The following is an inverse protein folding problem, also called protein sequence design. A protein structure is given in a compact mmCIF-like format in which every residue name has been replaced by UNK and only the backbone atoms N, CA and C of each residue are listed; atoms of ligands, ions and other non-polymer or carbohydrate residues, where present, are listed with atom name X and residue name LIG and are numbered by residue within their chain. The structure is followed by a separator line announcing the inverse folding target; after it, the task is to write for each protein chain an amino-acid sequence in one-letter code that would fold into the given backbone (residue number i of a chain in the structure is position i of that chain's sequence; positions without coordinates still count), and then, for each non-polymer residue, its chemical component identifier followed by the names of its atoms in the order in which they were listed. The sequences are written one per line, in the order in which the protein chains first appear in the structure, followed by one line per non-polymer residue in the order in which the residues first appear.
data_IF_698191994906
#
_entry.id   IF_698191994906
#
_cell.length_a   1.000
_cell.length_b   1.000
_cell.length_c   1.000
_cell.angle_alpha   90.00
_cell.angle_beta   90.00
_cell.angle_gamma   90.00
#
_symmetry.space_group_name_H-M   'P 1'
#
loop_
_entity.id
_entity.type
_entity.pdbx_description
1 polymer ?
#
# COMPACT_ATOMS: atom_id res chain seq x y z
N UNK A 1 -2.59 -5.61 17.00
CA UNK A 1 -3.02 -5.31 15.76
C UNK A 1 -2.52 -4.14 14.97
N UNK A 2 -2.07 -4.76 14.13
CA UNK A 2 -0.51 -3.95 12.91
C UNK A 2 -1.43 -2.87 11.81
N UNK A 3 -1.41 -1.42 12.28
CA UNK A 3 -1.94 -0.94 11.25
C UNK A 3 -0.39 -0.62 10.16
N UNK A 4 -0.51 -0.52 8.52
CA UNK A 4 0.56 -0.42 7.68
C UNK A 4 0.77 0.92 7.80
N UNK A 5 0.04 2.19 8.46
CA UNK A 5 0.14 3.29 8.09
C UNK A 5 1.48 3.78 8.64
N UNK A 6 2.60 2.99 9.81
CA UNK A 6 3.60 3.39 10.01
C UNK A 6 4.79 2.85 9.06
N UNK A 7 4.26 2.25 8.11
CA UNK A 7 5.28 1.57 6.54
C UNK A 7 4.57 1.54 5.85
N UNK A 8 3.77 2.67 4.89
CA UNK A 8 3.27 2.25 4.12
C UNK A 8 2.35 3.79 3.85
N UNK A 9 1.94 4.52 2.65
CA UNK A 9 1.74 5.50 2.59
C UNK A 9 -0.26 5.48 2.44
N UNK A 10 -0.86 4.14 2.99
CA UNK A 10 -2.15 4.34 3.39
C UNK A 10 -2.45 3.38 5.03
N UNK A 11 -3.16 4.27 5.38
CA UNK A 11 -4.42 3.12 6.36
C UNK A 11 -4.46 1.95 6.45
N UNK A 12 -4.28 0.99 7.03
CA UNK A 12 -4.58 -0.47 6.67
C UNK A 12 -4.88 -1.40 7.81
N UNK A 13 -5.45 -0.74 9.22
CA UNK A 13 -4.88 -1.81 10.35
C UNK A 13 -6.02 -2.96 9.92
N UNK A 14 -5.38 -4.24 10.44
CA UNK A 14 -6.01 -5.18 10.20
C UNK A 14 -5.35 -6.33 11.92
N UNK A 15 -6.12 -7.12 12.01
CA UNK A 15 -5.83 -8.07 13.16
C UNK A 15 -4.88 -9.29 12.85
N UNK A 16 -3.61 -9.81 13.05
CA UNK A 16 -2.68 -10.79 13.06
C UNK A 16 -2.86 -12.30 14.19
N UNK A 17 -3.51 -12.94 14.10
CA UNK A 17 -3.12 -14.25 15.21
C UNK A 17 -2.08 -15.06 14.49
N UNK A 18 -1.27 -15.46 15.71
CA UNK A 18 -0.44 -16.63 15.33
C UNK A 18 0.72 -16.58 16.05
N UNK A 19 1.80 -17.48 16.25
CA UNK A 19 2.59 -17.74 17.17
C UNK A 19 4.25 -17.52 16.09
N UNK A 20 4.68 -16.03 15.18
CA UNK A 20 5.52 -15.66 14.77
C UNK A 20 6.33 -15.26 15.71
N UNK A 21 7.88 -15.46 15.84
CA UNK A 21 8.48 -15.14 16.56
C UNK A 21 8.65 -13.28 16.65
N UNK A 22 8.46 -12.92 17.95
CA UNK A 22 8.35 -11.17 18.11
C UNK A 22 7.39 -10.55 17.52
N UNK A 23 5.56 -11.26 17.37
CA UNK A 23 4.79 -10.70 16.39
C UNK A 23 4.36 -9.11 17.34
N UNK A 24 4.87 -9.20 18.47
CA UNK A 24 4.11 -7.78 19.01
C UNK A 24 5.34 -6.92 19.49
N UNK A 25 6.22 -7.05 18.13
CA UNK A 25 7.20 -6.30 18.82
C UNK A 25 6.96 -5.05 17.71
N UNK A 26 8.00 -3.60 18.33
CA UNK A 26 7.64 -2.58 17.49
C UNK A 26 7.34 -2.40 15.90
N UNK A 27 6.43 -1.72 15.38
CA UNK A 27 6.86 -1.67 13.79
C UNK A 27 7.74 -0.33 13.37
N UNK A 28 9.29 -1.13 12.59
CA UNK A 28 10.00 -0.14 11.92
C UNK A 28 9.83 0.23 10.45
N UNK A 29 9.56 1.43 9.76
CA UNK A 29 9.83 1.43 8.70
C UNK A 29 11.56 1.42 8.38
N UNK A 30 11.83 0.76 6.89
CA UNK A 30 12.93 0.43 6.15
C UNK A 30 13.11 1.49 5.67
N UNK A 31 14.71 2.03 5.06
CA UNK A 31 14.59 3.17 4.16
C UNK A 31 14.42 3.18 3.12
N UNK A 32 13.71 1.85 2.36
CA UNK A 32 12.86 0.90 1.38
C UNK A 32 11.32 1.44 1.07
N UNK A 33 10.65 1.94 2.30
CA UNK A 33 9.54 1.74 2.68
C UNK A 33 9.04 3.19 1.87
N UNK A 34 8.08 3.48 1.54
CA UNK A 34 7.39 4.75 0.68
C UNK A 34 6.36 4.97 1.91
N UNK A 35 6.71 6.43 2.12
CA UNK A 35 5.99 6.68 3.44
C UNK A 35 4.68 7.45 3.21
N UNK A 36 5.25 8.87 2.09
CA UNK A 36 4.57 9.50 2.06
C UNK A 36 3.49 9.51 0.38
N UNK A 37 2.61 9.45 0.38
CA UNK A 37 1.83 9.50 -0.90
C UNK A 37 2.77 9.86 -2.38
N UNK A 38 3.48 10.90 -2.04
CA UNK A 38 3.91 11.62 -3.73
C UNK A 38 5.50 10.56 -3.60
N UNK A 39 5.61 10.01 -2.73
CA UNK A 39 6.74 8.70 -3.25
C UNK A 39 6.20 7.56 -3.76
N UNK A 40 5.03 7.80 -4.06
CA UNK A 40 4.21 6.50 -4.40
C UNK A 40 3.76 6.85 -6.20
N UNK A 41 4.01 8.35 -6.38
CA UNK A 41 3.30 8.85 -7.55
C UNK A 41 4.12 8.28 -8.98
N UNK A 42 3.21 8.66 -10.08
CA UNK A 42 4.45 8.75 -11.53
C UNK A 42 4.74 10.39 -11.36
N UNK A 43 6.16 10.22 -12.31
CA UNK A 43 6.29 11.56 -12.54
C UNK A 43 5.38 12.59 -12.72
N UNK A 44 5.53 13.89 -12.55
CA UNK A 44 4.63 15.13 -12.86
C UNK A 44 2.85 15.07 -12.48
N UNK A 45 3.44 13.75 -11.27
CA UNK A 45 1.56 14.33 -10.43
C UNK A 45 2.07 14.60 -8.97
N UNK A 46 1.66 15.24 -8.54
CA UNK A 46 1.55 15.92 -7.31
C UNK A 46 0.66 15.06 -6.35
N UNK A 47 0.56 14.79 -4.87
CA UNK A 47 -0.26 14.32 -3.83
C UNK A 47 -0.54 15.92 -3.45
N UNK A 48 -1.88 15.41 -2.94
CA UNK A 48 -2.46 16.50 -2.04
C UNK A 48 -2.42 16.23 -0.95
N UNK A 49 -2.76 14.97 0.02
CA UNK A 49 -2.53 14.50 0.96
C UNK A 49 -1.11 13.48 1.20
N UNK A 50 -0.40 13.46 2.40
CA UNK A 50 0.90 12.90 2.91
C UNK A 50 0.01 11.22 2.89
N UNK A 51 -0.69 10.93 3.67
CA UNK A 51 -1.51 9.26 3.65
C UNK A 51 -2.91 9.33 3.59
N UNK A 52 -3.17 8.08 2.37
CA UNK A 52 -4.64 8.06 1.84
C UNK A 52 -5.42 6.88 3.22
N UNK A 53 -6.77 6.95 2.89
CA UNK A 53 -7.40 5.95 3.56
C UNK A 53 -7.30 4.97 3.19
N UNK A 54 -7.84 3.82 3.66
CA UNK A 54 -7.86 2.28 3.86
C UNK A 54 -8.33 2.13 2.19
N UNK A 55 -7.50 1.69 1.62
CA UNK A 55 -7.98 1.28 0.05
C UNK A 55 -8.83 0.15 -0.10
N UNK A 56 -9.67 -0.07 -0.67
CA UNK A 56 -10.62 -1.75 -1.02
C UNK A 56 -11.01 -1.88 -2.23
N UNK A 57 -11.70 -3.02 -2.46
CA UNK A 57 -12.01 -3.02 -3.97
C UNK A 57 -13.03 -2.28 -4.85
N UNK A 58 -13.38 -1.59 -3.85
CA UNK A 58 -14.23 -0.60 -4.34
C UNK A 58 -13.91 1.30 -4.91
N UNK A 59 -13.99 1.38 -6.22
CA UNK A 59 -13.22 2.55 -6.70
C UNK A 59 -13.33 4.02 -5.58
N UNK A 60 -14.86 4.07 -5.13
CA UNK A 60 -15.08 5.52 -4.09
C UNK A 60 -13.31 5.51 -3.17
N UNK A 61 -13.37 4.18 -2.75
CA UNK A 61 -12.29 3.95 -1.44
C UNK A 61 -10.85 4.46 -1.81
N UNK A 62 -10.74 5.25 -2.77
CA UNK A 62 -9.35 5.82 -3.72
C UNK A 62 -9.70 7.73 -3.19
N UNK A 63 -11.18 8.14 -3.02
CA UNK A 63 -11.68 9.26 -3.11
C UNK A 63 -11.26 9.71 -1.83
N UNK A 64 -10.82 10.63 -1.34
CA UNK A 64 -10.53 11.15 0.31
C UNK A 64 -11.02 12.22 1.30
N UNK A 65 -11.64 12.11 2.11
CA UNK A 65 -12.02 13.34 3.08
C UNK A 65 -14.16 13.13 3.02
N UNK A 66 -14.21 13.66 3.34
CA UNK A 66 -16.42 13.73 3.43
C UNK A 66 -16.28 14.22 2.14
N UNK A 67 -15.63 15.07 1.73
CA UNK A 67 -16.47 15.55 0.03
C UNK A 67 -15.58 15.37 -0.98
N UNK A 68 -14.66 13.34 -0.83
CA UNK A 68 -14.86 12.54 -1.68
C UNK A 68 -13.44 13.51 -2.88
N UNK A 69 -12.46 13.86 -2.85
CA UNK A 69 -12.27 14.49 -3.36
C UNK A 69 -11.14 13.37 -3.57
N UNK A 70 -10.49 13.67 -5.16
CA UNK A 70 -9.19 12.53 -5.42
C UNK A 70 -7.86 13.14 -4.98
N UNK A 71 -7.09 11.85 -4.73
CA UNK A 71 -5.99 12.17 -3.73
C UNK A 71 -4.63 13.29 -4.78
N UNK A 72 -4.80 13.09 -5.76
CA UNK A 72 -3.63 13.50 -7.04
C UNK A 72 -4.09 14.90 -7.79
N UNK A 73 -2.92 15.45 -8.09
CA UNK A 73 -3.23 16.28 -8.95
C UNK A 73 -1.94 16.09 -10.15
N UNK A 74 -2.33 16.35 -11.41
CA UNK A 74 -2.06 15.94 -12.67
C UNK A 74 -2.00 17.66 -13.56
N UNK A 75 -1.06 18.31 -14.00
CA UNK A 75 -1.31 19.91 -14.64
C UNK A 75 -2.68 20.69 -14.13
N UNK A 76 -2.82 20.70 -12.53
CA UNK A 76 -3.73 21.25 -12.00
C UNK A 76 -4.84 20.70 -12.23
N UNK A 77 -5.25 19.41 -12.73
CA UNK A 77 -6.39 18.70 -12.40
C UNK A 77 -6.29 17.58 -11.37
N UNK A 78 -7.63 17.63 -10.59
CA UNK A 78 -7.57 16.00 -9.96
C UNK A 78 -7.95 15.18 -10.46
N UNK A 79 -6.82 13.94 -10.09
CA UNK A 79 -7.14 12.65 -11.06
C UNK A 79 -7.12 11.56 -9.73
N UNK A 80 -7.35 10.43 -10.10
CA UNK A 80 -7.42 9.02 -9.33
C UNK A 80 -5.57 8.64 -9.56
N UNK A 81 -6.02 7.89 -8.13
CA UNK A 81 -4.34 6.37 -8.20
C UNK A 81 -4.61 5.77 -9.40
N UNK A 82 -3.11 5.54 -10.08
CA UNK A 82 -3.36 4.43 -10.81
C UNK A 82 -2.23 3.27 -10.28
N UNK A 83 -2.88 2.24 -10.94
CA UNK A 83 -2.49 1.07 -10.99
C UNK A 83 -1.05 0.95 -10.33
N UNK A 84 -0.61 1.33 -10.94
CA UNK A 84 1.53 1.16 -10.95
C UNK A 84 1.49 1.88 -9.06
N UNK A 85 0.56 3.01 -8.89
CA UNK A 85 0.74 4.06 -7.56
C UNK A 85 0.25 3.00 -6.92
N UNK A 86 -1.19 2.57 -7.00
CA UNK A 86 -1.61 1.76 -5.86
C UNK A 86 -0.66 0.58 -5.44
N UNK A 87 0.26 -0.38 -6.41
CA UNK A 87 1.02 -1.54 -6.26
C UNK A 87 2.19 -1.09 -5.26
N UNK A 88 2.72 0.40 -5.43
CA UNK A 88 3.18 1.01 -5.03
C UNK A 88 3.38 0.79 -3.06
N UNK A 89 1.98 1.67 -2.93
CA UNK A 89 1.37 1.84 -1.86
C UNK A 89 1.39 0.79 -0.88
N UNK A 90 0.77 -0.51 -1.44
CA UNK A 90 0.85 -1.59 -0.66
C UNK A 90 2.02 -2.59 -0.83
N UNK A 91 2.89 -2.07 -1.35
CA UNK A 91 4.50 -2.23 -1.58
C UNK A 91 4.47 -3.50 -2.11
N UNK A 92 3.60 -3.68 -3.14
CA UNK A 92 4.60 -4.66 -4.77
C UNK A 92 5.05 -3.74 -5.22
N UNK A 93 6.06 -4.50 -5.83
CA UNK A 93 6.83 -4.25 -7.66
C UNK A 93 5.81 -3.48 -8.38
N UNK A 94 6.00 -2.76 -9.05
CA UNK A 94 5.72 -2.29 -10.43
C UNK A 94 5.20 -3.03 -11.37
N UNK A 95 4.11 -3.28 -11.59
CA UNK A 95 3.67 -3.88 -12.70
C UNK A 95 3.13 -5.51 -12.30
N UNK A 96 3.50 -5.56 -11.03
CA UNK A 96 2.81 -6.77 -10.46
C UNK A 96 1.59 -7.48 -10.67
N UNK A 97 0.92 -6.43 -11.12
CA UNK A 97 -0.73 -7.11 -11.16
C UNK A 97 -1.35 -7.02 -12.85
N UNK A 98 -0.14 -6.46 -13.61
CA UNK A 98 -0.31 -6.22 -14.91
C UNK A 98 -0.14 -7.45 -15.56
N UNK A 99 -1.19 -8.47 -15.45
CA UNK A 99 -1.29 -9.36 -16.27
C UNK A 99 -2.89 -9.88 -16.65
N UNK A 100 -2.99 -10.75 -17.69
CA UNK A 100 -3.96 -11.46 -17.82
C UNK A 100 -4.94 -10.48 -18.58
N UNK A 101 -4.61 -9.74 -18.94
CA UNK A 101 -5.22 -8.47 -19.61
C UNK A 101 -5.97 -7.39 -18.48
N UNK A 102 -5.69 -7.56 -17.43
CA UNK A 102 -6.74 -7.14 -16.29
C UNK A 102 -6.66 -5.28 -16.18
N UNK A 103 -8.11 -5.17 -16.46
CA UNK A 103 -8.45 -3.42 -16.27
C UNK A 103 -7.92 -3.03 -14.89
N UNK A 104 -8.40 -1.57 -15.08
CA UNK A 104 -8.03 -0.71 -13.50
C UNK A 104 -8.71 -1.67 -12.14
N UNK A 105 -9.85 -1.47 -13.04
CA UNK A 105 -11.02 -2.47 -11.68
C UNK A 105 -10.66 -3.69 -11.31
N UNK A 106 -10.66 -4.41 -12.36
CA UNK A 106 -9.72 -6.04 -11.91
C UNK A 106 -8.55 -5.85 -10.59
N UNK A 107 -7.46 -4.88 -11.49
CA UNK A 107 -6.52 -4.71 -10.53
C UNK A 107 -6.56 -4.08 -9.18
N UNK A 108 -7.48 -3.18 -8.83
CA UNK A 108 -7.89 -2.47 -7.99
C UNK A 108 -8.75 -3.76 -7.30
N UNK A 109 -9.70 -4.48 -7.42
CA UNK A 109 -9.68 -5.69 -6.54
C UNK A 109 -9.30 -6.49 -6.21
N UNK A 110 -8.09 -7.58 -6.73
CA UNK A 110 -6.88 -7.82 -6.10
C UNK A 110 -5.98 -7.13 -5.26
N UNK A 111 -5.84 -6.01 -5.88
CA UNK A 111 -4.78 -5.11 -4.48
C UNK A 111 -5.46 -4.67 -3.34
N UNK A 112 -6.98 -4.37 -3.48
CA UNK A 112 -7.48 -3.71 -2.81
C UNK A 112 -8.37 -4.61 -0.73
N UNK A 113 -8.04 -6.14 -1.48
CA UNK A 113 -8.01 -7.26 -0.52
C UNK A 113 -6.61 -8.06 -0.22
N UNK A 114 -5.14 -7.45 -1.13
CA UNK A 114 -4.33 -8.14 -0.30
C UNK A 114 -3.70 -7.57 0.78
N UNK A 115 -2.53 -8.47 1.29
CA UNK A 115 -1.95 -7.75 2.39
C UNK A 115 -1.33 -6.02 2.34
N UNK A 116 -0.43 -5.25 3.04
CA UNK A 116 0.95 -4.76 3.00
C UNK A 116 1.61 -5.44 2.75
N UNK A 117 2.38 -5.55 2.05
CA UNK A 117 3.75 -6.08 1.79
C UNK A 117 4.71 -5.75 2.59
N UNK A 118 4.78 -4.74 3.23
CA UNK A 118 5.88 -3.99 4.27
C UNK A 118 5.25 -4.85 5.72
N UNK A 119 4.20 -5.14 6.25
CA UNK A 119 3.72 -5.89 7.33
C UNK A 119 4.29 -6.89 7.19
N UNK A 120 3.44 -7.78 6.24
CA UNK A 120 4.13 -9.20 6.22
C UNK A 120 5.58 -9.07 6.02
N UNK A 121 6.55 -8.60 5.09
CA UNK A 121 8.10 -8.66 5.38
C UNK A 121 8.69 -8.29 7.04
N UNK A 122 7.46 -7.34 7.92
CA UNK A 122 7.81 -7.29 9.10
C UNK A 122 7.49 -8.79 9.53
N UNK A 123 6.43 -9.29 9.89
CA UNK A 123 5.94 -10.02 10.52
C UNK A 123 7.05 -11.61 10.24
N UNK A 124 7.32 -11.68 8.85
CA UNK A 124 7.42 -12.60 8.21
C UNK A 124 9.14 -12.68 8.51
N UNK A 125 9.75 -11.40 9.03
CA UNK A 125 11.63 -11.27 9.26
C UNK A 125 12.45 -12.35 10.14
N UNK A 126 11.93 -12.74 11.10
CA UNK A 126 12.63 -13.42 12.46
C UNK A 126 12.39 -15.03 11.59
N UNK A 127 11.93 -15.06 10.75
CA UNK A 127 11.82 -16.84 9.94
C UNK A 127 13.33 -17.19 9.32
N UNK A 128 13.96 -15.58 9.26
CA UNK A 128 15.19 -15.97 8.29
C UNK A 128 16.37 -16.60 9.32
N UNK A 129 15.82 -16.89 10.46
CA UNK A 129 17.26 -17.23 11.09
C UNK A 129 16.66 -18.79 11.41
N UNK A 130 15.27 -19.27 10.84
CA UNK A 130 15.07 -20.39 11.22
C UNK A 130 15.17 -21.94 9.51
N UNK A 131 15.03 -20.90 8.32
CA UNK A 131 15.03 -21.60 7.15
C UNK A 131 16.51 -20.94 7.06
N UNK A 132 16.54 -21.94 5.73
CA UNK A 132 17.80 -21.39 4.33
C UNK A 132 17.85 -20.49 4.15
N UNK A 133 18.77 -19.59 3.74
CA UNK A 133 18.47 -18.41 2.64
C UNK A 133 19.59 -18.82 1.96
N UNK A 134 19.33 -18.05 0.17
CA UNK A 134 19.97 -18.08 -0.44
C UNK A 134 20.70 -16.43 -0.62
#
# INVERSE_FOLDING_TARGET
MIDAIEVSAAHRARYFWGNLPGMNRPLCASGMDKLQLQDCLEHGREAKFGKVRTITTRSNSIKQGKDQHFPVLMNGKEDILWCTELERIFGFPVHYTDVSNMGRGARQKLLGRSWSVPVIRHLFAPLKDYFACE
#
